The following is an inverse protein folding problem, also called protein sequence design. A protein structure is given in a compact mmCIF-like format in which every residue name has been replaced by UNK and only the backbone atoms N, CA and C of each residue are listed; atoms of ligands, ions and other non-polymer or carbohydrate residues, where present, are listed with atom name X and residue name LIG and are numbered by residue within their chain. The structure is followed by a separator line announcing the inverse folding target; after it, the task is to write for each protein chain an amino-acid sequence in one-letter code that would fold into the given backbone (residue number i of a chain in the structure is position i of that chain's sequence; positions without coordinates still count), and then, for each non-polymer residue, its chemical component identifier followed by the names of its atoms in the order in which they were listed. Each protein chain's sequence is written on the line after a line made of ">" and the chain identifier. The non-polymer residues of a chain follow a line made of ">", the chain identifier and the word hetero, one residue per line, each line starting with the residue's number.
data_IF_212702836023
#
_entry.id   IF_212702836023
#
_cell.length_a   1.000
_cell.length_b   1.000
_cell.length_c   1.000
_cell.angle_alpha   90.00
_cell.angle_beta   90.00
_cell.angle_gamma   90.00
#
_symmetry.space_group_name_H-M   'P 1'
#
loop_
_entity.id
_entity.type
_entity.pdbx_description
1 polymer ?
#
# COMPACT_ATOMS: atom_id res chain seq x y z
N UNK A 1 -9.75 9.14 22.47
CA UNK A 1 -8.29 10.30 21.97
C UNK A 1 -7.57 9.68 21.01
N UNK A 2 -8.05 10.21 19.74
CA UNK A 2 -7.04 9.43 18.40
C UNK A 2 -6.31 10.22 18.02
N UNK A 3 -4.78 10.59 18.22
CA UNK A 3 -3.69 11.10 17.85
C UNK A 3 -3.37 10.71 16.39
N UNK A 4 -3.94 11.15 15.36
CA UNK A 4 -3.47 11.30 14.05
C UNK A 4 -2.80 12.46 13.34
N UNK A 5 -1.81 12.24 12.75
CA UNK A 5 -0.55 13.46 12.48
C UNK A 5 -0.26 13.29 10.87
N UNK A 6 -0.95 14.06 10.19
CA UNK A 6 -0.14 14.49 8.92
C UNK A 6 1.19 15.04 8.81
N UNK A 7 1.63 15.07 8.38
CA UNK A 7 3.45 15.81 8.60
C UNK A 7 4.13 15.99 7.39
N UNK A 8 4.45 17.12 7.32
CA UNK A 8 5.82 17.26 6.43
C UNK A 8 6.69 17.66 7.26
N UNK A 9 7.64 16.33 8.34
CA UNK A 9 8.50 16.32 8.40
C UNK A 9 9.60 15.41 8.16
N UNK A 10 10.84 15.81 8.62
CA UNK A 10 11.97 15.29 8.24
C UNK A 10 12.17 13.70 9.30
N UNK A 11 12.61 12.63 8.59
CA UNK A 11 13.14 11.44 9.33
C UNK A 11 13.32 11.96 10.93
N UNK A 12 14.22 12.73 11.03
CA UNK A 12 14.88 12.80 12.73
C UNK A 12 14.27 12.52 13.84
N UNK A 13 13.29 13.55 13.18
CA UNK A 13 12.04 14.41 14.36
C UNK A 13 11.22 13.38 14.50
N UNK A 14 10.61 12.79 13.69
CA UNK A 14 9.44 11.92 13.95
C UNK A 14 10.00 10.54 15.03
N UNK A 15 11.54 10.19 14.35
CA UNK A 15 12.28 8.88 14.98
C UNK A 15 12.16 8.69 16.44
N UNK A 16 12.42 10.37 17.01
CA UNK A 16 12.77 10.06 18.66
C UNK A 16 11.73 9.69 19.21
N UNK A 17 10.29 9.83 18.43
CA UNK A 17 8.72 9.50 19.13
C UNK A 17 8.23 8.34 18.52
N UNK A 18 8.41 8.00 17.49
CA UNK A 18 7.82 6.95 16.55
C UNK A 18 8.79 5.24 16.46
N UNK A 19 10.00 5.77 16.61
CA UNK A 19 11.07 4.82 16.51
C UNK A 19 10.45 3.31 17.23
N UNK A 20 10.73 2.10 16.43
CA UNK A 20 10.07 0.75 16.65
C UNK A 20 8.83 0.86 16.97
N UNK A 21 7.94 1.63 16.13
CA UNK A 21 6.25 2.09 16.91
C UNK A 21 5.19 1.52 15.32
N UNK A 22 5.70 1.60 14.34
CA UNK A 22 5.09 1.48 13.65
C UNK A 22 4.75 -0.05 13.36
N UNK A 23 3.42 -0.03 13.20
CA UNK A 23 3.23 -1.83 12.93
C UNK A 23 3.41 -2.40 11.13
N UNK A 24 2.76 -1.08 10.62
CA UNK A 24 3.28 -1.44 8.78
C UNK A 24 3.26 0.16 8.08
N UNK A 25 4.01 -0.09 7.30
CA UNK A 25 4.22 1.04 5.84
C UNK A 25 3.70 0.37 4.71
N UNK A 26 3.10 1.36 4.42
CA UNK A 26 2.77 1.07 3.07
C UNK A 26 3.04 2.38 2.50
N UNK A 27 4.01 2.28 1.16
CA UNK A 27 3.96 2.95 0.56
C UNK A 27 3.80 2.70 -1.06
N UNK A 28 3.73 4.25 -1.67
CA UNK A 28 3.60 4.25 -3.18
C UNK A 28 4.46 5.37 -3.79
N UNK A 29 5.96 5.28 -4.11
CA UNK A 29 7.11 5.75 -4.25
C UNK A 29 6.76 6.39 -6.00
N UNK A 30 7.26 7.14 -6.58
CA UNK A 30 7.47 7.18 -8.11
C UNK A 30 7.99 5.95 -8.44
N UNK A 31 7.38 5.92 -9.67
CA UNK A 31 7.72 4.77 -10.73
C UNK A 31 9.32 4.78 -11.57
N UNK A 32 9.66 6.11 -11.73
CA UNK A 32 10.57 6.43 -12.48
C UNK A 32 10.07 6.23 -13.82
N UNK A 33 8.93 6.48 -14.63
CA UNK A 33 8.01 6.42 -16.29
C UNK A 33 9.12 7.21 -16.86
N UNK A 34 9.48 8.49 -16.55
CA UNK A 34 9.60 9.69 -17.67
C UNK A 34 8.20 10.48 -17.85
N UNK A 35 6.93 10.29 -17.35
CA UNK A 35 5.85 10.85 -17.47
C UNK A 35 5.44 11.97 -16.36
N UNK A 36 6.06 12.89 -16.78
CA UNK A 36 5.82 14.36 -15.61
C UNK A 36 4.63 14.35 -15.40
N UNK A 37 3.68 13.47 -14.68
CA UNK A 37 2.45 13.91 -14.28
C UNK A 37 2.45 14.34 -12.92
N UNK A 38 1.67 15.41 -13.44
CA UNK A 38 1.25 16.60 -11.70
C UNK A 38 2.40 16.93 -10.47
N UNK A 39 3.78 17.70 -10.77
CA UNK A 39 4.10 17.68 -10.23
C UNK A 39 5.07 17.39 -9.32
N UNK A 40 5.26 16.18 -9.15
CA UNK A 40 6.28 15.02 -8.57
C UNK A 40 7.17 14.61 -9.88
N UNK A 41 8.25 14.71 -9.33
CA UNK A 41 9.53 14.56 -10.45
C UNK A 41 9.34 12.48 -10.35
N UNK A 42 9.05 12.50 -11.86
CA UNK A 42 8.59 10.89 -12.23
C UNK A 42 10.39 10.54 -13.27
N UNK A 43 10.70 11.72 -13.30
CA UNK A 43 12.31 11.46 -14.53
C UNK A 43 13.18 11.11 -13.66
N UNK A 44 14.08 10.36 -12.76
CA UNK A 44 14.89 10.14 -12.33
C UNK A 44 15.94 9.21 -13.12
N UNK A 45 17.59 9.74 -13.36
CA UNK A 45 18.52 9.05 -13.57
C UNK A 45 18.40 7.62 -12.38
N UNK A 46 18.50 6.52 -13.22
CA UNK A 46 18.22 5.01 -12.16
C UNK A 46 18.88 5.03 -10.54
N UNK A 47 20.36 5.58 -10.78
CA UNK A 47 21.25 6.08 -9.85
C UNK A 47 20.39 6.67 -8.58
N UNK A 48 20.05 8.12 -8.91
CA UNK A 48 19.37 9.19 -8.76
C UNK A 48 18.29 8.25 -7.67
N UNK A 49 17.55 7.74 -8.30
CA UNK A 49 16.30 6.82 -8.11
C UNK A 49 16.47 6.19 -6.89
N UNK A 50 17.74 4.82 -7.12
CA UNK A 50 17.77 4.13 -6.07
C UNK A 50 18.60 4.97 -4.18
N UNK A 51 19.65 6.23 -4.87
CA UNK A 51 19.52 6.67 -3.67
C UNK A 51 18.64 7.65 -2.98
N UNK A 52 17.10 8.02 -3.94
CA UNK A 52 16.38 8.95 -3.09
C UNK A 52 15.40 7.66 -2.25
N UNK A 53 15.22 6.20 -2.93
CA UNK A 53 14.76 5.02 -2.04
C UNK A 53 15.68 4.62 -0.87
N UNK A 54 16.79 4.21 -0.60
CA UNK A 54 17.94 4.07 -0.08
C UNK A 54 17.65 5.00 1.29
N UNK A 55 17.62 6.00 1.41
CA UNK A 55 18.01 6.91 2.66
C UNK A 55 16.25 6.84 3.08
N UNK A 56 15.13 6.27 2.59
CA UNK A 56 14.12 6.51 2.90
C UNK A 56 13.72 5.08 3.57
N UNK A 57 14.23 4.51 2.69
CA UNK A 57 14.17 2.85 3.46
C UNK A 57 14.57 2.60 4.55
N UNK A 58 15.90 3.21 4.75
CA UNK A 58 16.67 2.94 5.72
C UNK A 58 16.40 3.78 7.24
N UNK A 59 15.30 4.82 6.50
CA UNK A 59 14.72 5.67 7.50
C UNK A 59 13.53 4.72 8.10
N UNK A 60 12.60 3.87 7.11
CA UNK A 60 11.41 3.23 7.47
C UNK A 60 11.66 2.05 8.20
N UNK A 61 12.66 1.35 7.98
CA UNK A 61 13.34 0.42 8.94
C UNK A 61 13.86 0.73 10.50
N UNK A 62 13.96 1.77 10.70
CA UNK A 62 13.73 2.13 12.17
C UNK A 62 12.60 2.63 12.90
N UNK A 63 11.93 2.73 11.97
CA UNK A 63 10.39 3.35 12.58
C UNK A 63 9.23 1.94 12.62
N UNK A 64 9.93 0.95 12.24
CA UNK A 64 8.56 -0.39 12.04
C UNK A 64 9.24 -0.61 13.71
N UNK A 65 7.84 -1.58 14.36
CA UNK A 65 8.10 -2.39 15.33
C UNK A 65 9.01 -3.61 15.11
N UNK A 66 9.68 -4.35 15.86
CA UNK A 66 10.57 -5.44 15.40
C UNK A 66 9.55 -6.95 15.14
N UNK A 67 8.28 -6.63 15.05
CA UNK A 67 7.02 -7.46 14.37
C UNK A 67 6.25 -6.55 13.02
N UNK A 68 7.02 -5.38 12.85
CA UNK A 68 6.50 -4.95 12.06
C UNK A 68 6.55 -4.79 10.31
N UNK A 69 6.06 -5.06 9.65
CA UNK A 69 6.09 -5.34 7.84
C UNK A 69 6.19 -3.95 7.63
N UNK A 70 6.60 -4.08 6.02
CA UNK A 70 6.36 -2.55 4.56
C UNK A 70 6.25 -3.55 3.80
N UNK A 71 5.20 -2.45 3.25
CA UNK A 71 4.78 -2.76 1.51
C UNK A 71 5.31 -1.31 0.92
N UNK A 72 6.01 -2.07 -0.49
CA UNK A 72 5.91 -0.89 -1.09
C UNK A 72 5.77 -1.62 -2.54
N UNK A 73 5.43 -0.39 -3.41
CA UNK A 73 3.87 -0.49 -4.45
C UNK A 73 4.79 -0.04 -5.66
N UNK A 74 5.50 -1.05 -6.73
CA UNK A 74 5.87 -0.79 -8.02
C UNK A 74 5.46 -1.00 -9.56
N UNK A 75 5.99 -0.49 -10.41
CA UNK A 75 5.75 -0.79 -11.76
C UNK A 75 6.79 -1.87 -12.03
N UNK A 76 7.12 -1.88 -13.25
CA UNK A 76 7.52 -3.45 -13.95
C UNK A 76 9.15 -2.03 -14.33
N UNK A 77 9.39 -0.73 -14.59
CA UNK A 77 10.26 -0.34 -14.40
C UNK A 77 11.42 -0.60 -13.15
N UNK A 78 11.04 -0.31 -11.89
CA UNK A 78 12.01 -0.55 -10.68
C UNK A 78 12.19 -1.27 -9.97
N UNK A 79 10.88 -2.23 -10.31
CA UNK A 79 10.82 -3.84 -9.28
C UNK A 79 11.59 -4.23 -8.76
N UNK A 80 12.76 -4.88 -9.74
CA UNK A 80 13.65 -5.43 -9.62
C UNK A 80 14.58 -5.06 -8.91
N UNK A 81 15.00 -3.60 -9.30
CA UNK A 81 15.94 -3.17 -8.59
C UNK A 81 15.66 -2.44 -7.04
N UNK A 82 14.22 -2.38 -6.70
CA UNK A 82 13.89 -2.30 -5.52
C UNK A 82 14.33 -3.20 -4.82
N UNK A 83 13.82 -4.18 -5.51
CA UNK A 83 14.02 -5.70 -4.96
C UNK A 83 15.07 -5.77 -4.17
N UNK A 84 16.02 -5.91 -4.77
CA UNK A 84 17.68 -5.72 -4.29
C UNK A 84 18.08 -4.74 -3.62
N UNK A 85 17.66 -3.33 -3.62
CA UNK A 85 17.81 -2.83 -2.56
C UNK A 85 17.11 -2.97 -0.88
N UNK A 86 15.71 -3.31 -1.45
CA UNK A 86 15.13 -3.34 -0.18
C UNK A 86 15.71 -5.31 0.67
N UNK A 87 16.34 -6.26 0.03
CA UNK A 87 17.46 -6.96 0.43
C UNK A 87 18.26 -6.89 1.03
N UNK A 88 19.33 -5.68 0.77
CA UNK A 88 20.36 -5.05 1.50
C UNK A 88 19.37 -4.51 2.80
N UNK A 89 18.79 -3.58 2.85
CA UNK A 89 18.27 -2.64 3.84
C UNK A 89 17.73 -3.54 5.35
N UNK A 90 16.17 -4.60 4.50
CA UNK A 90 15.51 -5.48 5.44
C UNK A 90 16.08 -6.85 5.52
N UNK A 91 17.19 -7.26 4.50
CA UNK A 91 18.15 -8.68 4.61
C UNK A 91 17.07 -9.39 4.05
N UNK A 92 17.22 -10.64 3.08
CA UNK A 92 16.62 -11.55 2.34
C UNK A 92 15.78 -12.22 2.82
N UNK A 93 16.45 -12.64 4.01
CA UNK A 93 15.56 -13.53 4.94
C UNK A 93 14.13 -13.13 5.31
N UNK A 94 14.29 -11.81 5.79
CA UNK A 94 12.86 -11.24 5.72
C UNK A 94 12.12 -10.82 5.23
N UNK A 95 11.90 -11.00 3.66
CA UNK A 95 11.38 -10.93 2.45
C UNK A 95 10.22 -12.32 2.75
N UNK A 96 9.37 -11.41 2.52
CA UNK A 96 7.91 -12.13 2.96
C UNK A 96 7.35 -12.93 1.16
N UNK A 97 7.06 -11.98 0.23
CA UNK A 97 6.00 -12.18 -0.96
C UNK A 97 6.59 -11.11 -1.72
N UNK A 98 6.32 -10.83 -3.04
CA UNK A 98 5.89 -10.09 -3.99
C UNK A 98 4.40 -10.14 -4.23
N UNK A 99 3.40 -9.62 -3.89
CA UNK A 99 1.98 -9.25 -3.98
C UNK A 99 1.71 -8.66 -5.96
N UNK A 100 1.08 -9.74 -6.04
CA UNK A 100 0.59 -8.78 -7.85
C UNK A 100 -0.61 -8.04 -7.61
N UNK A 101 -0.85 -6.85 -8.15
CA UNK A 101 -1.93 -6.19 -8.18
C UNK A 101 -2.59 -5.89 -9.50
N UNK A 102 -3.89 -6.39 -9.84
CA UNK A 102 -4.77 -5.98 -10.85
C UNK A 102 -4.85 -4.57 -11.27
N UNK A 103 -4.46 -3.91 -11.39
CA UNK A 103 -4.86 -2.59 -11.73
C UNK A 103 -5.63 -2.12 -12.85
N UNK A 104 -6.06 -3.40 -13.75
CA UNK A 104 -7.03 -2.75 -14.67
C UNK A 104 -7.08 -4.22 -15.76
N UNK A 105 -8.83 -4.00 -16.18
CA UNK A 105 -8.92 -5.41 -16.80
C UNK A 105 -9.35 -4.95 -18.33
N UNK A 106 -8.43 -3.79 -19.00
CA UNK A 106 -8.23 -3.12 -19.72
C UNK A 106 -7.21 -2.65 -20.29
N UNK A 107 -6.48 -3.06 -21.58
CA UNK A 107 -4.83 -2.06 -21.52
C UNK A 107 -5.09 -2.18 -23.53
N UNK A 108 -4.76 -0.87 -23.68
CA UNK A 108 -4.80 -0.90 -25.43
C UNK A 108 -3.28 -1.46 -25.76
N UNK A 109 -1.71 -1.57 -25.08
CA UNK A 109 -0.86 -1.69 -25.53
C UNK A 109 -0.22 -3.03 -26.29
N UNK A 110 0.73 -3.31 -27.18
CA UNK A 110 0.72 -4.17 -27.70
C UNK A 110 0.53 -5.84 -27.00
N UNK A 111 1.37 -5.60 -25.36
CA UNK A 111 1.15 -6.50 -24.66
C UNK A 111 0.34 -5.99 -23.17
N UNK A 112 -0.83 -6.20 -23.02
CA UNK A 112 -1.93 -6.01 -21.81
C UNK A 112 -0.98 -5.99 -20.57
N UNK A 113 -0.19 -4.67 -20.38
CA UNK A 113 0.09 -4.78 -18.94
C UNK A 113 -0.88 -4.53 -18.89
N UNK A 114 -1.52 -5.29 -16.88
CA UNK A 114 -2.71 -5.11 -16.23
C UNK A 114 -1.88 -4.99 -14.74
N UNK A 115 -0.61 -5.31 -14.53
CA UNK A 115 -0.36 -5.59 -13.41
C UNK A 115 1.13 -4.39 -12.88
N UNK A 116 0.63 -4.31 -11.45
CA UNK A 116 1.59 -3.78 -10.77
C UNK A 116 2.30 -4.73 -9.53
N UNK A 117 3.35 -4.28 -8.71
CA UNK A 117 3.72 -5.40 -8.13
C UNK A 117 3.83 -4.38 -6.49
N UNK A 118 3.79 -5.63 -5.77
CA UNK A 118 4.06 -5.28 -4.08
C UNK A 118 4.85 -5.35 -3.40
N UNK A 119 6.11 -5.37 -3.08
CA UNK A 119 7.34 -6.01 -2.38
C UNK A 119 7.34 -5.96 -0.95
N UNK A 120 7.05 -6.62 -0.06
CA UNK A 120 6.39 -7.08 1.36
C UNK A 120 7.60 -7.75 2.16
N UNK A 121 8.26 -6.97 2.99
CA UNK A 121 9.47 -7.31 3.99
C UNK A 121 8.92 -6.98 5.53
N UNK A 122 9.51 -8.23 6.25
CA UNK A 122 9.19 -7.82 7.74
C UNK A 122 10.38 -7.55 8.13
N UNK A 123 10.39 -6.18 9.23
CA UNK A 123 11.34 -6.05 9.72
C UNK A 123 13.01 -7.05 10.01
N UNK A 124 11.82 -7.56 10.98
CA UNK A 124 12.66 -9.06 11.63
C UNK A 124 11.59 -10.17 11.51
N UNK A 125 12.59 -11.58 10.95
CA UNK A 125 11.56 -12.34 10.23
C UNK A 125 10.65 -12.88 12.01
N UNK A 126 9.28 -12.90 11.70
CA UNK A 126 8.75 -13.35 13.01
C UNK A 126 7.42 -14.42 12.19
N UNK A 127 7.48 -14.67 10.99
CA UNK A 127 6.08 -15.28 10.28
C UNK A 127 5.05 -14.61 10.44
N UNK A 128 4.82 -13.63 9.85
CA UNK A 128 3.20 -13.12 9.77
C UNK A 128 2.69 -13.87 9.45
N UNK A 129 1.22 -14.41 9.44
CA UNK A 129 0.48 -15.39 8.82
C UNK A 129 -0.47 -14.09 8.58
N UNK A 130 -0.75 -14.05 7.46
CA UNK A 130 -1.49 -13.29 6.27
C UNK A 130 -3.11 -13.94 6.25
N UNK A 131 -3.38 -14.61 7.06
CA UNK A 131 -4.63 -14.99 7.06
C UNK A 131 -5.79 -14.22 7.86
N UNK A 132 -6.94 -13.46 6.69
CA UNK A 132 -8.22 -12.93 6.61
C UNK A 132 -9.07 -13.54 5.71
N UNK A 133 -9.11 -14.76 5.40
CA UNK A 133 -9.67 -14.55 4.02
C UNK A 133 -10.51 -15.65 5.02
N UNK A 134 -12.04 -15.51 4.37
CA UNK A 134 -12.52 -16.59 5.30
C UNK A 134 -13.25 -17.19 4.10
N UNK A 135 -13.21 -18.40 3.72
CA UNK A 135 -13.91 -19.03 2.92
C UNK A 135 -15.69 -19.52 3.24
N UNK A 136 -16.32 -18.36 2.62
CA UNK A 136 -17.76 -18.23 2.72
C UNK A 136 -18.73 -19.63 2.76
N UNK A 137 -19.46 -20.29 3.75
CA UNK A 137 -20.06 -21.13 3.85
C UNK A 137 -21.15 -21.54 2.37
N UNK A 138 -20.55 -22.24 1.48
CA UNK A 138 -21.16 -22.76 0.17
C UNK A 138 -19.61 -22.94 -1.03
N UNK A 139 -18.84 -21.83 -0.67
CA UNK A 139 -17.71 -21.59 -1.66
C UNK A 139 -16.87 -23.39 -1.72
N UNK A 140 -17.25 -23.67 -3.12
CA UNK A 140 -16.59 -25.01 -3.27
C UNK A 140 -15.10 -25.38 -3.70
N UNK A 141 -14.17 -26.26 -3.65
CA UNK A 141 -12.78 -25.88 -3.79
C UNK A 141 -13.12 -27.80 -4.76
N UNK A 142 -12.11 -27.79 -5.66
CA UNK A 142 -11.80 -29.07 -6.42
C UNK A 142 -11.02 -30.16 -5.63
N UNK A 143 -11.69 -31.24 -5.37
CA UNK A 143 -11.31 -32.99 -5.16
C UNK A 143 -10.10 -33.39 -6.13
N UNK A 144 -9.72 -32.45 -7.16
CA UNK A 144 -8.70 -33.80 -8.14
C UNK A 144 -7.58 -32.42 -8.04
N UNK A 145 -6.85 -33.17 -8.44
CA UNK A 145 -4.92 -32.37 -8.57
C UNK A 145 -4.59 -33.57 -10.07
N UNK A 146 -4.47 -32.93 -11.00
CA UNK A 146 -4.03 -33.64 -12.22
C UNK A 146 -2.43 -34.17 -11.87
N UNK A 147 -1.68 -33.67 -11.11
CA UNK A 147 -0.51 -34.61 -11.08
C UNK A 147 -0.42 -35.83 -10.08
N UNK A 148 -1.87 -36.15 -9.03
CA UNK A 148 -1.76 -37.00 -8.49
C UNK A 148 -1.80 -38.09 -9.20
N UNK A 149 -1.20 -39.50 -9.23
CA UNK A 149 -1.62 -40.92 -9.41
C UNK A 149 -3.13 -41.73 -8.93
N UNK A 150 -3.84 -41.87 -9.73
CA UNK A 150 -5.15 -42.11 -9.72
C UNK A 150 -5.19 -43.16 -8.44
N UNK A 151 -6.67 -42.74 -7.73
CA UNK A 151 -6.69 -43.95 -6.61
C UNK A 151 -8.08 -43.89 -6.37
N UNK A 152 -8.97 -45.05 -6.24
CA UNK A 152 -10.40 -45.18 -5.64
C UNK A 152 -10.48 -45.15 -4.33
N UNK A 153 -11.53 -44.33 -4.46
CA UNK A 153 -11.88 -43.80 -3.12
C UNK A 153 -13.48 -44.45 -3.05
N UNK A 154 -14.35 -44.30 -1.71
CA UNK A 154 -15.13 -45.10 -1.47
C UNK A 154 -15.99 -43.93 -1.02
N UNK A 155 -17.55 -43.92 -1.03
CA UNK A 155 -18.37 -42.51 -1.38
C UNK A 155 -19.58 -43.02 -0.88
N UNK A 156 -19.72 -42.92 1.14
CA UNK A 156 -20.61 -44.00 1.83
C UNK A 156 -21.95 -42.90 1.20
N UNK A 157 -23.66 -43.93 1.44
CA UNK A 157 -24.75 -43.04 0.95
C UNK A 157 -24.87 -41.65 1.33
N UNK A 158 -25.68 -40.95 1.05
CA UNK A 158 -26.07 -39.38 1.22
C UNK A 158 -24.68 -38.37 1.33
N UNK A 159 -23.47 -39.37 0.93
CA UNK A 159 -22.03 -38.06 1.11
C UNK A 159 -21.79 -37.17 -0.41
N UNK A 160 -22.49 -37.08 -1.61
CA UNK A 160 -22.14 -36.39 -2.87
C UNK A 160 -23.74 -36.03 -3.23
N UNK A 161 -24.02 -34.53 -3.31
CA UNK A 161 -24.93 -33.85 -3.98
C UNK A 161 -24.70 -34.14 -5.31
N UNK A 162 -25.95 -33.86 -6.40
CA UNK A 162 -25.70 -33.68 -7.72
C UNK A 162 -26.95 -33.10 -8.07
N UNK A 163 -26.15 -32.15 -9.17
CA UNK A 163 -27.39 -31.11 -9.49
C UNK A 163 -27.79 -31.31 -10.62
N UNK A 164 -27.06 -31.73 -11.46
CA UNK A 164 -27.91 -32.55 -13.19
C UNK A 164 -28.17 -33.77 -13.06
N UNK A 165 -27.14 -34.58 -12.67
CA UNK A 165 -27.61 -36.58 -12.48
C UNK A 165 -29.03 -36.74 -11.89
N UNK A 166 -29.44 -37.67 -12.25
CA UNK A 166 -30.15 -38.75 -11.65
C UNK A 166 -30.67 -40.37 -12.03
N UNK A 167 -31.71 -40.67 -11.68
CA UNK A 167 -31.64 -42.06 -11.91
C UNK A 167 -30.55 -42.96 -11.40
N UNK A 168 -29.78 -44.05 -11.81
CA UNK A 168 -29.04 -44.65 -12.19
C UNK A 168 -28.20 -44.87 -13.11
N UNK A 169 -26.85 -44.54 -12.53
CA UNK A 169 -26.01 -44.60 -13.62
C UNK A 169 -24.74 -45.78 -13.86
N UNK A 170 -24.74 -46.65 -14.76
CA UNK A 170 -23.61 -47.61 -14.85
C UNK A 170 -22.55 -47.17 -14.73
N UNK A 171 -21.23 -48.19 -14.13
CA UNK A 171 -19.73 -47.85 -14.45
C UNK A 171 -19.57 -47.51 -15.60
N UNK A 172 -19.08 -46.21 -15.84
CA UNK A 172 -18.70 -45.32 -16.76
C UNK A 172 -16.93 -44.88 -16.61
N UNK A 173 -16.60 -44.25 -17.65
CA UNK A 173 -15.44 -43.36 -17.60
C UNK A 173 -15.63 -41.63 -18.32
N UNK A 174 -15.83 -40.50 -17.07
CA UNK A 174 -16.00 -39.32 -17.44
C UNK A 174 -14.45 -38.39 -17.78
N UNK A 175 -14.84 -37.60 -18.00
CA UNK A 175 -12.88 -36.40 -18.76
C UNK A 175 -11.78 -36.94 -17.45
N UNK A 176 -12.22 -36.39 -16.31
CA UNK A 176 -11.76 -37.10 -14.97
C UNK A 176 -11.61 -37.94 -14.12
N UNK A 177 -12.44 -38.70 -14.02
CA UNK A 177 -13.41 -39.77 -13.31
C UNK A 177 -14.01 -40.92 -13.94
N UNK A 178 -13.58 -42.12 -13.02
CA UNK A 178 -14.13 -42.83 -13.34
C UNK A 178 -15.10 -43.76 -12.37
N UNK A 179 -16.12 -43.65 -12.54
CA UNK A 179 -17.20 -45.09 -11.82
C UNK A 179 -17.39 -46.27 -12.10
N UNK A 180 -16.95 -46.49 -11.01
CA UNK A 180 -16.57 -48.27 -10.65
C UNK A 180 -18.07 -48.97 -10.80
N UNK A 181 -18.50 -48.13 -9.59
CA UNK A 181 -20.22 -48.78 -9.30
C UNK A 181 -21.03 -48.48 -9.57
N UNK A 182 -22.41 -49.18 -9.86
CA UNK A 182 -23.56 -48.48 -10.16
C UNK A 182 -24.25 -47.46 -9.17
N UNK A 183 -24.51 -46.05 -9.63
CA UNK A 183 -24.33 -44.81 -8.97
C UNK A 183 -25.82 -44.77 -8.83
N UNK A 184 -26.76 -45.22 -7.89
CA UNK A 184 -28.33 -45.09 -7.42
C UNK A 184 -28.09 -43.61 -7.10
N UNK A 185 -28.92 -42.39 -7.85
CA UNK A 185 -29.12 -41.44 -7.19
C UNK A 185 -30.71 -41.40 -6.78
N UNK A 186 -30.61 -40.53 -5.87
CA UNK A 186 -32.49 -40.51 -5.14
C UNK A 186 -32.17 -39.17 -4.36
N UNK A 187 -32.69 -38.13 -4.40
CA UNK A 187 -32.74 -37.04 -3.72
C UNK A 187 -31.70 -36.07 -3.97
N UNK A 188 -31.13 -36.07 -4.91
CA UNK A 188 -30.49 -35.52 -5.97
C UNK A 188 -28.64 -36.01 -4.81
N UNK A 189 -28.88 -37.29 -4.26
CA UNK A 189 -27.91 -37.77 -3.50
C UNK A 189 -27.54 -38.97 -3.73
N UNK A 190 -26.52 -39.66 -3.94
CA UNK A 190 -26.02 -40.97 -3.76
C UNK A 190 -26.45 -41.63 -2.95
N UNK A 191 -28.07 -42.78 -2.84
CA UNK A 191 -28.09 -43.77 -2.14
C UNK A 191 -27.62 -44.86 -1.73
N UNK A 192 -26.56 -45.22 -2.50
CA UNK A 192 -25.65 -45.97 -2.36
C UNK A 192 -24.52 -45.71 -2.59
N UNK A 193 -23.57 -46.59 -1.20
CA UNK A 193 -21.81 -46.86 -1.81
C UNK A 193 -21.55 -46.92 -2.71
N UNK A 194 -20.95 -45.55 -3.48
CA UNK A 194 -20.10 -45.67 -4.62
C UNK A 194 -18.46 -45.70 -4.61
N UNK A 195 -17.60 -46.40 -5.06
CA UNK A 195 -16.52 -46.25 -6.00
C UNK A 195 -16.12 -45.34 -7.01
N UNK A 196 -15.49 -44.23 -6.97
CA UNK A 196 -14.68 -43.50 -7.79
C UNK A 196 -13.44 -43.78 -7.78
N UNK A 197 -12.87 -43.62 -8.99
CA UNK A 197 -11.43 -43.96 -9.33
C UNK A 197 -11.27 -42.52 -9.75
N UNK A 198 -9.97 -41.73 -9.49
CA UNK A 198 -9.50 -40.79 -9.87
C UNK A 198 -8.20 -39.80 -9.45
N UNK A 199 -7.79 -38.43 -10.18
CA UNK A 199 -6.50 -38.05 -9.47
C UNK A 199 -6.91 -37.72 -8.13
N UNK A 200 -7.15 -37.71 -7.20
CA UNK A 200 -7.75 -37.24 -5.59
C UNK A 200 -6.54 -36.55 -5.02
N UNK A 201 -6.80 -35.30 -4.50
CA UNK A 201 -6.27 -35.00 -3.14
C UNK A 201 -5.76 -35.72 -2.16
N UNK A 202 -6.72 -36.23 -1.73
CA UNK A 202 -7.38 -36.93 -0.15
C UNK A 202 -7.05 -38.39 -0.29
N UNK A 203 -6.77 -38.87 0.74
CA UNK A 203 -6.82 -40.73 1.01
C UNK A 203 -8.26 -40.73 1.62
N UNK A 204 -8.60 -42.30 1.87
CA UNK A 204 -9.70 -42.72 2.19
C UNK A 204 -9.65 -42.09 3.55
N UNK A 205 -8.94 -42.40 4.91
CA UNK A 205 -9.32 -41.41 6.09
C UNK A 205 -9.76 -39.72 5.94
N UNK A 206 -8.81 -38.96 4.75
CA UNK A 206 -9.15 -37.67 4.59
C UNK A 206 -10.29 -37.73 4.62
N UNK A 207 -10.77 -37.99 3.39
CA UNK A 207 -11.99 -38.23 2.73
C UNK A 207 -13.20 -38.82 4.01
N UNK A 208 -13.15 -39.43 4.92
CA UNK A 208 -14.22 -39.83 5.95
C UNK A 208 -14.15 -38.74 7.24
N UNK A 209 -12.89 -38.07 7.63
CA UNK A 209 -12.70 -37.05 8.53
C UNK A 209 -13.85 -36.18 7.74
N UNK A 210 -13.51 -35.62 7.07
CA UNK A 210 -14.24 -34.43 6.37
C UNK A 210 -15.60 -34.66 6.14
N UNK A 211 -16.41 -35.74 5.97
CA UNK A 211 -17.69 -36.33 5.68
C UNK A 211 -17.86 -36.15 7.18
N UNK A 212 -16.94 -36.49 8.34
CA UNK A 212 -17.98 -36.40 9.57
C UNK A 212 -17.35 -34.96 10.14
N UNK A 213 -16.47 -34.02 9.75
CA UNK A 213 -16.82 -33.07 9.83
C UNK A 213 -17.90 -32.04 8.96
N UNK A 214 -18.67 -32.94 8.32
CA UNK A 214 -20.06 -32.45 7.51
C UNK A 214 -19.56 -31.57 5.88
N UNK A 215 -18.56 -31.64 5.73
CA UNK A 215 -18.24 -31.13 4.52
C UNK A 215 -19.40 -31.80 3.49
N UNK A 216 -19.86 -31.76 2.09
CA UNK A 216 -20.65 -32.03 1.46
C UNK A 216 -19.72 -31.98 0.00
N UNK A 217 -19.62 -32.99 -0.57
CA UNK A 217 -19.01 -33.20 -1.98
C UNK A 217 -20.25 -32.75 -3.27
N UNK A 218 -19.85 -32.05 -4.41
CA UNK A 218 -21.04 -31.71 -5.19
C UNK A 218 -20.44 -32.00 -6.39
N UNK A 219 -20.93 -32.52 -7.32
CA UNK A 219 -21.01 -32.68 -8.86
C UNK A 219 -22.00 -31.73 -9.68
N UNK A 220 -21.97 -30.80 -10.06
CA UNK A 220 -22.57 -29.45 -10.82
C UNK A 220 -23.02 -29.41 -12.23
N UNK A 221 -22.47 -30.54 -12.79
CA UNK A 221 -22.56 -30.45 -14.13
C UNK A 221 -22.62 -31.74 -14.61
N UNK A 222 -22.34 -32.18 -15.99
CA UNK A 222 -22.71 -33.65 -16.77
C UNK A 222 -21.05 -34.13 -17.33
N UNK A 223 -19.76 -32.85 -16.67
CA UNK A 223 -18.68 -33.30 -16.80
C UNK A 223 -18.57 -33.95 -15.93
N UNK A 224 -18.89 -34.90 -14.93
CA UNK A 224 -18.63 -35.61 -13.56
C UNK A 224 -17.61 -35.16 -12.91
N UNK A 225 -17.48 -33.54 -12.67
CA UNK A 225 -16.21 -33.10 -11.99
C UNK A 225 -16.27 -32.72 -10.46
N UNK A 226 -16.44 -33.35 -9.00
CA UNK A 226 -16.60 -33.51 -8.21
C UNK A 226 -15.80 -32.33 -6.98
N UNK A 227 -16.63 -31.82 -6.84
CA UNK A 227 -16.11 -30.29 -5.31
C UNK A 227 -16.19 -30.89 -4.61
N UNK A 228 -15.90 -29.97 -2.92
CA UNK A 228 -16.25 -30.23 -2.15
C UNK A 228 -16.57 -28.65 -1.55
N UNK A 229 -17.42 -28.67 -0.66
CA UNK A 229 -17.60 -27.27 0.40
C UNK A 229 -17.66 -28.05 1.61
N UNK A 230 -16.87 -27.02 2.69
CA UNK A 230 -17.14 -27.27 4.10
C UNK A 230 -17.79 -27.20 4.79
N UNK A 231 -18.06 -27.74 6.24
CA UNK A 231 -19.33 -26.85 6.75
C UNK A 231 -18.62 -25.66 7.69
N UNK A 232 -19.15 -24.83 7.84
CA UNK A 232 -18.66 -23.15 8.53
C UNK A 232 -17.57 -23.04 7.61
N UNK A 233 -17.41 -21.18 8.22
CA UNK A 233 -16.17 -20.14 7.67
C UNK A 233 -15.21 -21.18 8.29
N UNK A 234 -14.13 -20.97 7.08
CA UNK A 234 -12.88 -21.12 7.26
C UNK A 234 -11.67 -20.65 7.08
N UNK A 235 -10.64 -19.84 8.05
CA UNK A 235 -9.51 -19.21 7.10
C UNK A 235 -8.87 -19.65 6.11
N UNK A 236 -8.75 -19.37 4.78
CA UNK A 236 -7.72 -19.77 3.94
C UNK A 236 -6.72 -18.85 3.68
N UNK A 237 -5.54 -19.42 3.19
CA UNK A 237 -4.53 -18.19 2.72
C UNK A 237 -4.52 -17.53 2.00
N UNK A 238 -4.01 -15.92 2.61
CA UNK A 238 -4.19 -15.28 1.45
C UNK A 238 -3.45 -15.56 -0.29
N UNK A 239 -3.97 -15.08 -1.47
CA UNK A 239 -3.42 -15.48 -2.05
C UNK A 239 -2.16 -13.95 -2.71
N UNK A 240 -1.55 -14.15 -3.61
CA UNK A 240 -0.41 -13.02 -3.97
C UNK A 240 -0.82 -11.88 -4.83
N UNK A 241 -2.15 -12.69 -5.26
CA UNK A 241 -2.35 -11.84 -6.13
C UNK A 241 -3.68 -10.98 -5.50
N UNK A 242 -3.67 -9.51 -6.09
CA UNK A 242 -4.58 -8.93 -5.37
C UNK A 242 -5.38 -8.74 -6.94
N UNK A 243 -7.27 -8.87 -6.46
CA UNK A 243 -7.53 -8.60 -7.89
C UNK A 243 -8.99 -8.78 -7.29
N UNK A 244 -10.25 -8.77 -8.01
CA UNK A 244 -11.29 -8.85 -7.55
C UNK A 244 -12.11 -10.10 -6.73
N UNK A 245 -10.96 -11.52 -6.47
CA UNK A 245 -11.67 -12.33 -6.46
C UNK A 245 -11.47 -12.48 -4.39
N UNK A 246 -10.34 -11.87 -3.78
CA UNK A 246 -9.98 -10.66 -3.09
C UNK A 246 -10.97 -9.35 -2.61
N UNK A 247 -11.83 -9.27 -3.55
CA UNK A 247 -12.17 -7.72 -3.40
C UNK A 247 -11.69 -6.76 -3.35
N UNK A 248 -10.61 -6.36 -4.33
CA UNK A 248 -9.72 -5.46 -4.21
C UNK A 248 -9.74 -4.98 -6.11
N UNK A 249 -10.10 -3.47 -5.92
CA UNK A 249 -10.64 -3.06 -7.07
C UNK A 249 -9.40 -2.27 -8.02
N UNK A 250 -9.60 -1.61 -9.16
CA UNK A 250 -8.86 -1.25 -10.17
C UNK A 250 -8.26 0.04 -9.74
N UNK A 251 -7.54 0.43 -11.01
CA UNK A 251 -7.49 1.92 -11.26
C UNK A 251 -8.24 3.13 -11.43
N UNK A 252 -9.25 2.28 -12.16
CA UNK A 252 -11.00 3.12 -13.04
C UNK A 252 -11.22 3.51 -11.34
N UNK A 253 -11.29 2.30 -10.33
CA UNK A 253 -12.10 2.78 -9.06
C UNK A 253 -12.00 3.72 -8.39
N UNK A 254 -10.34 3.66 -8.14
CA UNK A 254 -9.73 4.63 -7.35
C UNK A 254 -9.48 6.65 -8.07
N UNK A 255 -9.88 6.08 -9.30
CA UNK A 255 -10.34 8.15 -10.23
C UNK A 255 -11.61 7.97 -9.87
N UNK A 256 -13.00 6.62 -9.84
CA UNK A 256 -14.37 6.93 -9.54
C UNK A 256 -14.30 7.66 -7.87
N UNK A 257 -13.45 7.31 -7.25
CA UNK A 257 -13.82 7.39 -5.78
C UNK A 257 -13.56 9.08 -5.09
N UNK A 258 -12.51 9.29 -6.20
CA UNK A 258 -11.64 11.29 -5.56
C UNK A 258 -12.77 11.66 -6.58
N UNK A 259 -13.03 11.49 -7.55
CA UNK A 259 -14.17 11.90 -8.23
C UNK A 259 -15.34 12.44 -7.66
N UNK A 260 -15.86 11.42 -6.97
CA UNK A 260 -17.13 11.24 -6.43
C UNK A 260 -16.60 12.41 -4.77
N UNK A 261 -15.71 12.19 -4.38
CA UNK A 261 -15.41 12.87 -2.78
C UNK A 261 -14.93 14.62 -3.15
N UNK A 262 -15.06 14.96 -4.39
CA UNK A 262 -14.35 16.23 -4.97
C UNK A 262 -15.70 16.38 -5.58
N UNK A 263 -16.39 16.05 -6.51
CA UNK A 263 -17.22 16.26 -6.94
C UNK A 263 -17.66 18.12 -7.24
N UNK A 264 -18.20 18.55 -5.63
CA UNK A 264 -18.62 19.65 -5.48
C UNK A 264 -17.47 20.98 -4.83
N UNK A 265 -15.95 20.68 -5.08
CA UNK A 265 -15.01 20.92 -5.82
C UNK A 265 -14.37 21.55 -6.98
N UNK A 266 -13.85 23.22 -6.74
CA UNK A 266 -12.70 23.87 -8.06
C UNK A 266 -11.75 22.59 -8.34
N UNK A 267 -11.25 22.13 -7.53
CA UNK A 267 -9.82 21.51 -7.40
C UNK A 267 -9.60 20.58 -8.21
N UNK A 268 -8.60 20.78 -8.83
CA UNK A 268 -7.46 19.95 -9.78
C UNK A 268 -7.53 18.14 -9.58
N UNK A 269 -8.25 17.53 -9.82
CA UNK A 269 -8.11 16.21 -9.49
C UNK A 269 -6.56 15.25 -9.35
N UNK A 270 -6.70 14.79 -8.19
CA UNK A 270 -4.78 14.16 -8.11
C UNK A 270 -5.59 12.84 -8.97
N UNK A 271 -4.14 12.75 -9.77
CA UNK A 271 -4.03 11.87 -11.41
C UNK A 271 -4.36 10.16 -11.17
N UNK A 272 -3.19 10.22 -10.09
CA UNK A 272 -3.36 8.36 -10.17
C UNK A 272 -3.59 7.70 -8.66
N UNK A 273 -4.92 8.19 -8.00
CA UNK A 273 -4.72 7.91 -6.57
C UNK A 273 -5.33 6.39 -6.55
N UNK A 274 -4.54 5.51 -4.98
CA UNK A 274 -4.60 4.37 -5.05
C UNK A 274 -6.34 4.21 -4.83
N UNK A 275 -6.59 2.76 -4.73
CA UNK A 275 -7.90 2.66 -4.40
C UNK A 275 -8.46 1.99 -3.05
N UNK A 276 -9.43 2.56 -2.08
CA UNK A 276 -9.48 2.36 -0.85
C UNK A 276 -9.64 0.65 -1.08
N UNK A 277 -10.22 -0.18 -1.40
CA UNK A 277 -9.97 -1.37 -1.15
C UNK A 277 -8.74 -2.02 -1.29
N UNK A 278 -7.52 -1.67 -2.32
CA UNK A 278 -6.61 -2.33 -1.97
C UNK A 278 -6.12 -1.93 -0.82
N UNK A 279 -5.88 -0.65 -0.53
CA UNK A 279 -4.97 -0.62 0.99
C UNK A 279 -5.86 -1.11 1.88
N UNK A 280 -6.83 -1.10 2.05
CA UNK A 280 -7.82 -2.08 2.93
C UNK A 280 -7.55 -3.58 3.03
N UNK A 281 -7.55 -3.99 1.78
CA UNK A 281 -7.00 -5.46 1.76
C UNK A 281 -5.43 -5.71 2.69
N UNK A 282 -4.61 -4.57 2.59
CA UNK A 282 -3.46 -4.53 2.80
C UNK A 282 -3.49 -4.45 4.59
N UNK A 283 -4.19 -3.57 5.10
CA UNK A 283 -4.11 -3.35 6.39
C UNK A 283 -4.92 -4.64 7.02
N UNK A 284 -5.85 -5.05 6.30
CA UNK A 284 -6.61 -6.04 6.60
C UNK A 284 -5.35 -7.49 7.05
N UNK A 285 -4.88 -7.78 6.38
CA UNK A 285 -3.49 -8.93 7.04
C UNK A 285 -2.54 -8.50 7.78
N UNK A 286 -2.19 -7.32 7.64
CA UNK A 286 -0.83 -6.64 8.62
C UNK A 286 -1.12 -6.36 9.84
N UNK A 287 -2.44 -5.68 9.67
CA UNK A 287 -2.46 -4.88 11.21
C UNK A 287 -3.90 -5.10 12.36
N UNK A 288 -4.18 -4.77 12.96
CA UNK A 288 -5.33 -4.86 14.18
C UNK A 288 -5.96 -3.19 14.31
N UNK A 289 -6.77 -2.78 14.89
CA UNK A 289 -7.23 -1.76 15.26
C UNK A 289 -6.46 -1.35 16.63
N UNK A 290 -6.08 0.49 16.21
CA UNK A 290 -5.04 0.60 17.07
C UNK A 290 -3.41 0.68 16.92
N UNK A 291 -3.15 -0.31 15.71
CA UNK A 291 -2.12 -0.16 15.21
C UNK A 291 -1.44 0.98 14.61
N UNK A 292 -0.11 1.43 14.65
CA UNK A 292 0.04 2.45 13.91
C UNK A 292 1.48 2.16 12.34
N UNK A 293 0.04 2.77 11.81
CA UNK A 293 0.36 2.88 10.15
C UNK A 293 1.04 4.14 9.48
N UNK A 294 1.99 4.43 8.93
CA UNK A 294 3.19 4.63 8.37
C UNK A 294 2.76 4.89 6.79
N UNK A 295 2.62 6.40 6.15
CA UNK A 295 2.95 6.06 4.66
C UNK A 295 3.61 7.41 4.60
N UNK A 296 4.30 7.53 3.96
CA UNK A 296 4.98 8.65 3.86
C UNK A 296 5.35 9.33 2.37
N UNK A 297 4.68 8.57 1.57
CA UNK A 297 4.51 8.78 0.15
C UNK A 297 2.17 9.07 0.02
N UNK A 298 2.23 10.41 1.03
CA UNK A 298 0.53 9.98 1.65
C UNK A 298 -0.18 10.35 -0.12
N UNK A 299 0.32 11.10 -1.22
CA UNK A 299 -0.55 11.31 -1.94
C UNK A 299 -1.68 11.61 -1.83
N UNK A 300 -2.75 11.04 -2.06
CA UNK A 300 -4.62 11.51 -2.43
C UNK A 300 -4.89 11.48 -0.37
N UNK A 301 -3.83 10.78 -0.45
CA UNK A 301 -4.49 10.61 1.46
C UNK A 301 -5.20 8.96 1.61
N UNK A 302 -4.89 8.25 0.44
CA UNK A 302 -5.77 6.79 0.76
C UNK A 302 -5.17 6.04 1.65
N UNK A 303 -4.14 5.76 2.25
CA UNK A 303 -3.58 5.38 3.50
C UNK A 303 -4.41 5.80 4.74
N UNK A 304 -4.48 6.99 4.89
CA UNK A 304 -4.67 7.66 6.07
C UNK A 304 -6.19 7.52 6.22
N UNK A 305 -6.52 7.56 5.08
CA UNK A 305 -8.63 7.78 4.62
C UNK A 305 -8.72 5.88 5.29
N UNK A 306 -8.30 4.97 4.58
CA UNK A 306 -8.43 3.76 5.26
C UNK A 306 -8.14 3.17 6.21
N UNK A 307 -6.87 3.96 6.82
CA UNK A 307 -6.54 3.47 8.26
C UNK A 307 -7.22 4.14 9.62
N UNK A 308 -7.71 5.41 9.15
CA UNK A 308 -8.87 5.96 9.98
C UNK A 308 -9.96 5.48 9.72
N UNK A 309 -10.94 4.76 8.65
CA UNK A 309 -12.12 4.20 8.75
C UNK A 309 -11.85 2.83 9.42
N UNK A 310 -10.81 1.94 9.43
CA UNK A 310 -10.55 1.03 10.02
C UNK A 310 -9.95 1.41 11.55
N UNK A 311 -10.04 2.36 11.98
CA UNK A 311 -10.13 2.59 13.73
C UNK A 311 -8.33 2.13 14.15
N UNK A 312 -7.40 2.52 12.96
CA UNK A 312 -5.37 2.10 12.91
C UNK A 312 -5.38 3.99 13.24
N UNK A 313 -4.03 3.85 14.19
CA UNK A 313 -3.87 5.22 14.19
C UNK A 313 -2.82 5.39 13.11
N UNK A 314 -2.76 6.49 12.26
CA UNK A 314 -1.80 6.83 11.06
C UNK A 314 -0.62 7.96 11.24
N UNK A 315 -0.20 7.88 10.41
CA UNK A 315 0.97 9.19 9.88
C UNK A 315 1.19 9.20 8.68
N UNK A 316 0.80 10.42 8.37
CA UNK A 316 0.91 10.36 6.15
C UNK A 316 1.83 11.73 6.77
N UNK A 317 2.92 11.41 5.63
CA UNK A 317 3.82 12.06 4.81
C UNK A 317 3.99 12.55 3.28
N UNK A 318 3.60 13.82 3.11
CA UNK A 318 3.40 14.39 1.75
C UNK A 318 4.57 15.84 1.55
N UNK A 319 5.21 15.94 0.86
CA UNK A 319 6.05 16.96 0.48
C UNK A 319 5.26 18.28 -0.34
N UNK A 320 4.90 17.30 -1.51
CA UNK A 320 3.67 18.58 -2.55
C UNK A 320 2.37 19.23 -1.73
N UNK A 321 2.34 20.15 -2.46
CA UNK A 321 1.20 21.27 -1.75
C UNK A 321 0.19 21.30 -1.92
N UNK A 322 -0.14 20.11 -3.04
CA UNK A 322 -1.52 19.51 -3.02
C UNK A 322 -2.12 19.21 -1.72
N UNK A 323 -1.39 18.92 -0.84
CA UNK A 323 -1.33 18.43 0.52
C UNK A 323 -2.34 19.09 1.47
N UNK A 324 -2.64 20.40 0.73
CA UNK A 324 -3.39 21.33 0.98
C UNK A 324 -4.81 20.94 0.42
N UNK A 325 -5.02 20.81 -0.56
CA UNK A 325 -6.12 20.83 -1.42
C UNK A 325 -7.40 19.45 -1.55
N UNK A 326 -6.06 18.57 -1.06
CA UNK A 326 -6.68 16.95 -1.69
C UNK A 326 -6.57 16.62 -0.20
N UNK A 327 -4.81 16.28 0.13
CA UNK A 327 -4.85 15.05 1.30
C UNK A 327 -5.93 15.67 2.61
N UNK A 328 -5.62 16.73 3.03
CA UNK A 328 -6.09 17.54 4.03
C UNK A 328 -7.92 17.51 3.89
N UNK A 329 -8.14 17.74 3.07
CA UNK A 329 -9.54 18.23 2.91
C UNK A 329 -10.55 16.54 2.59
N UNK A 330 -9.11 15.52 2.02
CA UNK A 330 -10.19 14.34 2.39
C UNK A 330 -10.16 14.08 3.31
N UNK A 331 -9.00 14.15 3.94
CA UNK A 331 -9.43 13.73 5.68
C UNK A 331 -9.95 14.57 6.36
N UNK A 332 -10.56 15.56 6.02
CA UNK A 332 -11.25 16.61 6.85
C UNK A 332 -12.86 15.12 6.38
N UNK A 333 -13.37 15.28 5.07
CA UNK A 333 -14.33 14.76 4.67
C UNK A 333 -14.32 13.63 5.45
N UNK A 334 -13.77 12.60 5.69
CA UNK A 334 -13.87 11.20 6.22
C UNK A 334 -13.95 11.45 8.03
N UNK A 335 -13.79 12.55 8.51
CA UNK A 335 -13.65 12.94 9.73
C UNK A 335 -15.37 13.25 9.73
N UNK A 336 -15.69 13.52 9.03
CA UNK A 336 -17.17 14.38 8.58
C UNK A 336 -18.12 13.16 8.15
N UNK A 337 -17.39 11.77 7.97
CA UNK A 337 -18.70 11.05 7.48
C UNK A 337 -18.64 10.49 5.92
N UNK A 338 -17.99 11.17 5.21
CA UNK A 338 -18.16 10.57 4.10
C UNK A 338 -18.29 9.54 3.84
N UNK A 339 -19.14 8.58 2.51
CA UNK A 339 -19.36 7.19 2.66
C UNK A 339 -19.19 6.50 1.20
N UNK A 340 -18.06 6.91 0.69
CA UNK A 340 -17.33 6.61 -0.11
C UNK A 340 -16.57 5.29 0.27
N UNK A 341 -15.56 4.63 -0.78
CA UNK A 341 -14.77 3.59 -0.52
C UNK A 341 -15.04 2.67 -0.21
N UNK A 342 -14.56 2.18 1.41
CA UNK A 342 -14.81 0.73 2.18
C UNK A 342 -15.96 1.59 3.31
N UNK A 343 -16.17 2.99 3.32
CA UNK A 343 -16.69 3.81 4.75
C UNK A 343 -18.50 2.50 5.12
N UNK A 344 -18.77 2.00 3.99
CA UNK A 344 -19.54 0.85 3.98
C UNK A 344 -19.39 -0.01 4.67
N UNK A 345 -18.19 -1.42 4.22
CA UNK A 345 -17.22 -1.64 4.92
C UNK A 345 -17.59 -1.82 6.12
N UNK A 346 -16.61 -0.77 6.82
CA UNK A 346 -16.60 -0.67 8.04
C UNK A 346 -17.51 0.12 9.14
N UNK A 347 -18.53 0.01 8.36
CA UNK A 347 -19.85 0.88 9.25
C UNK A 347 -18.92 1.79 9.62
N UNK A 348 -18.27 2.98 9.08
CA UNK A 348 -17.95 3.89 9.23
C UNK A 348 -18.73 5.20 9.16
N UNK A 349 -18.70 6.16 10.30
CA UNK A 349 -20.17 7.17 9.98
C UNK A 349 -19.72 7.98 10.82
N UNK A 350 -17.91 8.57 10.34
CA UNK A 350 -17.42 9.52 10.65
C UNK A 350 -16.58 9.78 12.40
N UNK A 351 -16.33 10.79 12.90
CA UNK A 351 -15.47 11.09 14.07
C UNK A 351 -13.91 10.93 13.95
N UNK A 352 -13.40 10.81 14.53
CA UNK A 352 -12.49 11.07 15.16
C UNK A 352 -11.46 12.55 14.98
N UNK A 353 -10.21 12.50 14.76
CA UNK A 353 -9.22 13.70 14.56
C UNK A 353 -8.09 13.48 13.97
N UNK A 354 -7.69 14.39 13.12
CA UNK A 354 -5.74 14.36 12.75
C UNK A 354 -5.40 15.49 13.07
N UNK A 355 -4.31 15.95 13.67
CA UNK A 355 -3.57 16.95 13.32
C UNK A 355 -2.58 17.11 12.30
N UNK A 356 -2.27 18.54 11.42
CA UNK A 356 -1.77 18.90 10.67
C UNK A 356 -0.22 19.50 11.18
N UNK A 357 0.78 19.07 10.74
CA UNK A 357 1.89 20.09 10.95
C UNK A 357 2.78 19.99 9.71
N UNK A 358 3.43 21.43 9.85
CA UNK A 358 4.41 21.36 8.74
C UNK A 358 5.76 21.79 9.38
N UNK A 359 6.59 21.93 8.50
CA UNK A 359 8.41 21.84 8.68
C UNK A 359 7.92 23.67 8.76
N UNK A 360 8.71 24.51 9.96
CA UNK A 360 9.19 25.61 9.32
C UNK A 360 10.34 25.98 8.52
N UNK A 361 9.98 26.37 7.50
CA UNK A 361 10.89 26.93 6.45
C UNK A 361 12.00 27.85 6.96
N UNK A 362 12.97 27.27 6.49
CA UNK A 362 14.00 28.46 6.72
C UNK A 362 15.04 28.84 5.66
N UNK A 363 15.97 28.14 5.48
CA UNK A 363 17.04 27.81 4.07
C UNK A 363 16.03 27.43 3.07
N UNK A 364 15.24 26.39 3.24
CA UNK A 364 14.15 25.61 1.91
C UNK A 364 13.26 27.08 1.56
N UNK A 365 12.76 27.75 1.97
CA UNK A 365 11.84 28.98 1.69
C UNK A 365 12.95 29.87 0.83
N UNK A 366 13.90 30.26 1.02
CA UNK A 366 14.92 30.60 0.27
C UNK A 366 15.19 30.05 -1.07
N UNK A 367 15.89 29.01 -0.87
CA UNK A 367 15.90 28.03 -2.05
C UNK A 367 14.97 27.88 -3.14
N UNK A 368 13.66 27.93 -2.59
CA UNK A 368 12.60 28.43 -3.20
C UNK A 368 12.09 29.74 -4.29
N UNK A 369 12.37 30.36 -3.27
CA UNK A 369 12.60 31.91 -3.86
C UNK A 369 13.31 32.43 -5.00
N UNK A 370 14.81 31.61 -4.77
CA UNK A 370 15.79 31.99 -5.39
C UNK A 370 15.37 30.86 -7.21
N UNK A 371 14.89 29.59 -6.53
CA UNK A 371 14.55 28.90 -8.12
C UNK A 371 13.12 29.35 -8.77
N UNK A 372 12.30 30.36 -8.33
CA UNK A 372 11.14 31.08 -8.61
C UNK A 372 11.38 32.38 -9.63
N UNK A 373 12.74 32.94 -8.95
CA UNK A 373 13.19 33.90 -10.00
C UNK A 373 13.20 34.49 -11.02
N UNK A 374 12.99 35.38 -11.73
CA UNK A 374 12.74 35.48 -13.54
C UNK A 374 13.94 35.76 -14.09
N UNK A 375 14.84 36.37 -12.87
CA UNK A 375 16.25 36.74 -13.44
C UNK A 375 17.54 36.79 -12.78
N UNK A 376 18.49 37.15 -13.21
CA UNK A 376 19.48 36.70 -12.78
C UNK A 376 19.76 38.06 -11.48
N UNK A 377 19.31 39.42 -11.43
CA UNK A 377 19.31 40.30 -10.95
C UNK A 377 18.26 40.46 -9.69
N UNK A 378 17.20 39.31 -9.93
CA UNK A 378 16.67 38.82 -9.26
C UNK A 378 16.41 37.72 -8.27
N UNK A 379 17.49 37.15 -8.75
CA UNK A 379 18.21 36.25 -7.71
C UNK A 379 19.07 36.50 -6.71
N UNK A 380 20.07 37.35 -7.11
CA UNK A 380 21.03 38.07 -6.86
C UNK A 380 20.77 39.14 -5.71
N UNK A 381 19.52 39.90 -6.09
CA UNK A 381 18.61 40.66 -4.85
C UNK A 381 18.58 39.61 -3.84
N UNK A 382 17.42 38.42 -4.20
CA UNK A 382 17.18 37.51 -2.98
C UNK A 382 18.44 37.09 -2.14
N UNK A 383 19.34 36.39 -2.83
CA UNK A 383 20.98 36.30 -1.94
C UNK A 383 21.71 36.78 -1.34
N UNK A 384 21.04 38.55 -1.89
CA UNK A 384 21.80 39.78 -1.30
C UNK A 384 21.24 40.07 0.06
N UNK A 385 20.16 39.77 -0.11
CA UNK A 385 18.73 40.03 1.38
C UNK A 385 18.61 39.45 2.12
N UNK A 386 20.25 38.32 2.35
CA UNK A 386 20.39 37.27 3.13
C UNK A 386 21.13 37.88 4.30
N UNK A 387 20.37 38.44 5.16
CA UNK A 387 21.19 38.63 6.66
C UNK A 387 22.16 37.42 7.27
N UNK A 388 22.45 37.80 8.64
CA UNK A 388 23.77 37.36 8.58
C UNK A 388 23.18 35.87 9.68
N UNK A 389 21.91 35.47 9.96
CA UNK A 389 21.17 34.94 10.48
C UNK A 389 20.61 33.71 9.57
N UNK A 390 20.79 34.19 8.21
CA UNK A 390 20.94 32.73 7.47
C UNK A 390 22.02 31.79 7.17
N UNK A 391 22.77 30.71 7.84
CA UNK A 391 23.82 29.83 8.06
C UNK A 391 23.93 30.03 6.35
N UNK A 392 25.00 31.10 5.57
CA UNK A 392 25.76 30.37 4.58
C UNK A 392 26.71 29.13 4.51
N UNK A 393 27.05 28.33 4.28
CA UNK A 393 27.82 27.00 4.18
C UNK A 393 29.64 27.48 3.95
N UNK A 394 30.15 27.71 5.09
CA UNK A 394 31.22 28.25 5.77
C UNK A 394 32.65 27.96 5.05
N UNK A 395 32.44 26.97 3.73
CA UNK A 395 33.35 25.92 3.39
C UNK A 395 33.07 26.71 1.73
N UNK A 396 32.11 27.44 1.41
CA UNK A 396 31.93 28.37 0.19
C UNK A 396 32.88 29.50 0.06
N UNK A 397 33.31 29.69 -1.73
CA UNK A 397 33.80 31.03 -1.52
C UNK A 397 32.85 31.79 -2.15
N UNK A 398 32.18 32.71 -0.96
CA UNK A 398 31.05 33.37 -1.33
C UNK A 398 31.24 34.54 -2.49
N UNK A 399 32.75 34.64 -2.33
CA UNK A 399 33.22 35.97 -3.01
C UNK A 399 32.85 35.84 -4.62
N UNK A 400 32.72 34.26 -5.16
CA UNK A 400 32.52 33.69 -6.65
C UNK A 400 31.41 34.41 -7.19
N UNK A 401 30.14 34.14 -6.19
CA UNK A 401 28.92 34.71 -6.75
C UNK A 401 29.01 36.51 -7.39
N UNK A 402 30.09 37.01 -7.10
CA UNK A 402 29.97 38.49 -7.22
C UNK A 402 30.50 38.33 -8.44
N UNK A 403 32.06 37.54 -8.73
CA UNK A 403 32.45 37.29 -10.07
C UNK A 403 31.67 37.88 -11.14
N UNK A 404 32.21 37.84 -12.09
CA UNK A 404 32.26 38.37 -13.56
C UNK A 404 31.82 36.95 -14.46
N UNK A 405 32.46 35.88 -13.49
CA UNK A 405 32.60 34.93 -14.34
C UNK A 405 30.63 34.32 -13.87
N UNK A 406 31.06 34.12 -12.69
CA UNK A 406 29.26 33.86 -12.21
C UNK A 406 27.94 34.41 -13.11
N UNK A 407 28.24 35.73 -13.44
CA UNK A 407 26.96 36.89 -13.98
C UNK A 407 27.29 36.13 -15.47
N UNK A 408 28.26 35.44 -15.84
CA UNK A 408 28.14 35.22 -17.42
C UNK A 408 27.54 33.50 -17.77
N UNK A 409 27.22 33.14 -15.95
CA UNK A 409 25.87 31.75 -16.33
C UNK A 409 25.06 31.77 -16.33
N UNK A 410 24.43 30.99 -17.36
CA UNK A 410 22.76 30.94 -17.31
C UNK A 410 22.30 30.52 -16.21
N UNK A 411 20.79 31.25 -16.00
CA UNK A 411 20.24 31.82 -15.12
C UNK A 411 19.94 30.62 -14.17
N UNK A 412 20.02 29.30 -14.80
CA UNK A 412 19.47 27.59 -14.09
C UNK A 412 21.03 27.46 -13.98
N UNK A 413 21.79 27.90 -13.72
CA UNK A 413 23.18 27.62 -13.32
C UNK A 413 23.51 28.99 -12.22
N UNK A 414 23.12 29.82 -12.54
CA UNK A 414 22.93 31.13 -11.52
C UNK A 414 21.75 30.53 -9.63
N UNK A 415 21.20 30.17 -10.34
CA UNK A 415 19.71 29.39 -9.48
C UNK A 415 20.71 28.30 -8.51
N UNK A 416 21.30 27.22 -9.46
CA UNK A 416 21.88 26.47 -8.66
C UNK A 416 22.97 26.42 -7.91
N UNK A 417 23.93 27.07 -7.97
CA UNK A 417 25.30 27.57 -7.29
C UNK A 417 24.15 28.59 -6.12
N UNK A 418 23.50 29.81 -6.63
CA UNK A 418 22.88 30.32 -5.00
C UNK A 418 22.28 29.09 -4.08
N UNK A 419 21.36 28.25 -4.62
CA UNK A 419 20.98 27.25 -4.25
C UNK A 419 21.90 26.19 -3.32
N UNK A 420 23.02 25.91 -3.65
CA UNK A 420 24.02 25.39 -2.87
C UNK A 420 24.64 25.95 -2.04
N UNK A 421 24.83 27.14 -1.91
CA UNK A 421 25.51 28.04 -0.66
C UNK A 421 24.72 28.06 0.40
N UNK A 422 23.40 27.41 0.56
CA UNK A 422 22.82 27.97 1.24
C UNK A 422 23.30 26.30 2.18
N UNK A 423 23.16 25.87 3.51
CA UNK A 423 23.26 25.30 4.51
C UNK A 423 22.04 24.72 4.42
N UNK A 424 21.71 22.94 3.95
CA UNK A 424 20.42 22.14 4.18
C UNK A 424 20.09 21.69 5.22
N UNK A 425 21.46 21.13 6.08
CA UNK A 425 21.02 21.02 7.39
C UNK A 425 19.98 22.35 8.24
N UNK A 426 20.02 23.57 7.54
CA UNK A 426 19.28 24.45 8.06
C UNK A 426 18.50 25.18 7.23
N UNK A 427 17.66 24.15 6.42
CA UNK A 427 16.51 24.17 5.54
C UNK A 427 15.26 24.20 6.36
N UNK A 428 15.35 23.47 7.29
CA UNK A 428 14.11 23.91 7.87
C UNK A 428 14.16 24.47 9.78
N UNK A 429 13.19 25.11 10.64
CA UNK A 429 14.10 25.67 12.47
C UNK A 429 13.84 24.01 12.54
N UNK A 430 15.79 24.11 13.36
CA UNK A 430 16.27 23.16 13.93
C UNK A 430 14.92 23.25 15.86
N UNK A 431 14.51 22.26 16.41
CA UNK A 431 13.73 22.52 17.61
C UNK A 431 14.71 23.29 18.73
N UNK A 432 15.76 23.00 18.83
CA UNK A 432 16.52 23.64 19.71
C UNK A 432 16.58 25.11 19.76
N UNK A 433 15.92 25.67 18.63
CA UNK A 433 16.12 27.19 17.97
C UNK A 433 14.79 27.60 18.49
N UNK A 434 13.71 26.78 18.69
CA UNK A 434 12.26 27.02 18.43
C UNK A 434 12.36 28.65 19.38
N UNK A 435 12.86 28.46 20.17
CA UNK A 435 12.39 29.53 21.23
C UNK A 435 13.20 30.82 20.78
N UNK A 436 13.52 31.08 20.14
CA UNK A 436 14.46 32.59 19.79
C UNK A 436 13.44 33.21 19.20
N UNK A 437 12.95 34.51 19.94
CA UNK A 437 12.16 35.65 19.49
C UNK A 437 13.06 35.50 18.12
N UNK A 438 14.18 35.37 17.45
CA UNK A 438 14.47 35.99 15.60
C UNK A 438 13.44 34.82 14.99
N UNK A 439 12.58 33.96 15.12
CA UNK A 439 11.86 33.12 14.13
C UNK A 439 10.72 33.73 14.62
N UNK A 440 10.01 34.76 15.13
CA UNK A 440 8.97 34.97 15.38
C UNK A 440 7.22 33.68 15.73
N UNK A 441 7.91 32.89 16.03
CA UNK A 441 7.04 31.65 16.51
C UNK A 441 6.14 32.15 17.79
N UNK A 442 4.94 31.84 17.19
CA UNK A 442 4.01 32.10 18.66
C UNK A 442 3.75 31.26 19.63
N UNK A 443 3.62 31.91 20.78
CA UNK A 443 3.33 30.97 22.62
C UNK A 443 2.58 29.84 21.95
N UNK A 444 1.49 29.53 21.24
CA UNK A 444 0.47 28.63 21.04
C UNK A 444 1.48 27.22 20.31
N UNK A 445 2.13 27.60 19.11
CA UNK A 445 2.61 27.02 18.14
C UNK A 445 3.99 26.16 19.05
N UNK A 446 5.02 27.29 19.55
CA UNK A 446 5.57 26.56 21.05
C UNK A 446 5.27 25.41 22.16
N UNK A 447 3.72 25.81 22.56
CA UNK A 447 3.39 24.95 23.16
C UNK A 447 2.97 23.64 22.73
N UNK A 448 2.10 23.63 21.20
CA UNK A 448 1.94 22.46 20.45
C UNK A 448 2.96 21.44 20.38
N UNK A 449 4.37 22.22 20.14
CA UNK A 449 5.65 21.54 19.38
C UNK A 449 6.02 20.77 20.89
N UNK A 450 6.35 21.39 22.03
CA UNK A 450 6.52 20.59 23.37
C UNK A 450 5.28 19.71 23.71
N UNK A 451 4.01 20.10 23.58
CA UNK A 451 3.31 18.25 23.41
C UNK A 451 3.55 17.28 22.23
N UNK A 452 3.35 17.37 21.18
CA UNK A 452 4.24 16.80 20.17
C UNK A 452 5.61 16.14 20.57
N UNK A 453 6.60 16.81 21.56
CA UNK A 453 7.42 16.14 21.57
C UNK A 453 7.99 15.73 22.49
N UNK A 454 6.91 16.25 23.71
CA UNK A 454 6.75 15.25 25.35
C UNK A 454 6.16 13.57 24.53
#
# INVERSE_FOLDING_TARGET
>A
MFYSVTLKITTPTLKKKFAKKVKCIYIDPPYNTGNDSFNYNDNFNHSSWLVFMKNRLEAAREFLSDDGVIFVQCDDNEQAYLKVLMDEIFLRENFVVCFVWEKTSNSLSRIRIKTEYILCYEKTKFGLIFNRDMAEEGQDFPILNEVNVKRTLQFPPNSIYFKTFKGVIKPTKFNKMELIDDLRIVNKTNSNMVRINAKFKWTQDKLDNEIREGTTFVIKSDEFSMRYIRKGDREVKASNVFNAECGVTTNIKATSEIKVLFANSNTDLFSTPKPEALISRILEISTNENDLVLDFFAGSGTTCAVAHKMKRRYIGIEQMDYIETITKERLKKVIEGEQGGISKKCDFKGGGSFVYAELKEVNSGIKKQILNAKSADECLKIFNALNARFLKRTDNKMDEIHSEEFQKLDLNEQKRICCASLDSNEDYLNLGDIDEDAWEIDEITKKYNEIFYS
#
